data_IF_317977971216
#
_entry.id   IF_317977971216
#
_cell.length_a   1.000
_cell.length_b   1.000
_cell.length_c   1.000
_cell.angle_alpha   90.00
_cell.angle_beta   90.00
_cell.angle_gamma   90.00
#
_symmetry.space_group_name_H-M   'P 1'
#
loop_
_entity.id
_entity.type
_entity.pdbx_description
1 polymer ?
#
# COMPACT_ATOMS: atom_id res chain seq x y z
N UNK A 1 -16.33 -21.68 -6.73
CA UNK A 1 -15.28 -21.46 -7.22
C UNK A 1 -14.30 -21.14 -5.99
N UNK A 2 -13.43 -21.56 -6.64
CA UNK A 2 -11.92 -21.78 -5.29
C UNK A 2 -11.61 -20.35 -4.83
N UNK A 3 -11.65 -20.13 -3.80
CA UNK A 3 -11.01 -18.86 -3.28
C UNK A 3 -9.71 -19.11 -3.16
N UNK A 4 -8.84 -19.00 -4.11
CA UNK A 4 -7.04 -18.60 -3.86
C UNK A 4 -6.74 -18.63 -2.43
N UNK A 5 -6.33 -19.10 -1.62
CA UNK A 5 -5.82 -18.42 -0.33
C UNK A 5 -4.90 -16.92 -0.70
N UNK A 6 -5.34 -16.29 0.00
CA UNK A 6 -4.93 -14.72 -0.43
C UNK A 6 -3.58 -14.75 0.35
N UNK A 7 -2.65 -14.39 -1.35
CA UNK A 7 -1.35 -14.57 -0.93
C UNK A 7 -1.42 -13.43 -0.09
N UNK A 8 -1.03 -13.62 1.10
CA UNK A 8 -0.47 -12.49 2.25
C UNK A 8 0.51 -11.74 1.73
N UNK A 9 0.22 -10.87 1.09
CA UNK A 9 1.31 -9.81 0.64
C UNK A 9 1.66 -8.73 1.75
N UNK A 10 3.11 -9.01 1.93
CA UNK A 10 4.10 -8.36 2.93
C UNK A 10 3.53 -6.99 2.38
N UNK A 11 3.66 -6.05 3.65
CA UNK A 11 3.01 -4.51 3.45
C UNK A 11 3.83 -3.95 4.00
N UNK A 12 4.18 -2.63 4.36
CA UNK A 12 4.90 -1.98 5.30
C UNK A 12 3.91 -1.05 5.99
N UNK A 13 4.21 -1.29 6.90
CA UNK A 13 3.85 -0.65 8.32
C UNK A 13 3.71 0.95 8.53
N UNK A 14 4.75 1.98 7.40
CA UNK A 14 4.83 2.74 7.40
C UNK A 14 3.39 3.16 6.86
N UNK A 15 2.77 2.35 5.91
CA UNK A 15 1.85 2.69 5.07
C UNK A 15 0.18 3.25 5.91
N UNK A 16 0.25 2.32 7.35
CA UNK A 16 -0.64 2.86 7.96
C UNK A 16 -0.78 4.17 8.63
N UNK A 17 0.48 4.78 8.55
CA UNK A 17 0.53 6.26 9.01
C UNK A 17 0.10 7.19 8.30
N UNK A 18 -0.56 6.93 7.30
CA UNK A 18 -1.15 8.17 6.04
C UNK A 18 -0.26 7.51 5.21
N UNK A 19 0.54 6.34 4.37
CA UNK A 19 1.22 6.51 3.00
C UNK A 19 2.83 6.90 3.18
N UNK A 20 3.46 6.94 2.19
CA UNK A 20 4.56 7.26 2.26
C UNK A 20 4.50 7.84 0.83
N UNK A 21 5.25 9.50 1.34
CA UNK A 21 5.24 9.96 -0.32
C UNK A 21 6.19 9.88 -1.35
N UNK A 22 7.44 9.50 -0.74
CA UNK A 22 8.18 8.88 -1.64
C UNK A 22 7.80 7.25 -1.69
N UNK A 23 7.03 7.03 -2.81
CA UNK A 23 6.92 5.38 -3.31
C UNK A 23 8.27 4.28 -3.14
N UNK A 24 9.18 5.14 -4.01
CA UNK A 24 10.74 4.20 -4.25
C UNK A 24 11.15 3.76 -2.62
N UNK A 25 10.69 4.26 -2.10
CA UNK A 25 11.41 3.96 -0.42
C UNK A 25 10.31 2.77 0.57
N UNK A 26 9.08 2.15 -0.39
CA UNK A 26 8.43 1.30 0.30
C UNK A 26 8.98 -0.12 0.20
N UNK A 27 9.62 -1.09 1.34
CA UNK A 27 10.26 -2.24 1.52
C UNK A 27 9.51 -3.06 0.15
N UNK A 28 8.54 -3.03 0.43
CA UNK A 28 7.41 -3.43 -0.46
C UNK A 28 6.79 -3.30 -1.74
N UNK A 29 7.97 -2.91 -2.78
CA UNK A 29 7.43 -2.13 -4.27
C UNK A 29 6.55 -2.88 -4.81
N UNK A 30 5.23 -3.68 -4.48
CA UNK A 30 4.54 -4.35 -5.52
C UNK A 30 3.16 -3.37 -5.82
N UNK A 31 2.58 -3.95 -7.03
CA UNK A 31 1.44 -3.32 -7.22
C UNK A 31 0.47 -3.10 -6.35
N UNK A 32 0.06 -4.16 -5.46
CA UNK A 32 -1.06 -3.72 -3.98
C UNK A 32 -0.46 -2.70 -3.31
N UNK A 33 1.07 -2.66 -2.95
CA UNK A 33 1.61 -1.71 -1.91
C UNK A 33 1.38 -0.47 -2.52
N UNK A 34 1.68 -0.70 -4.00
CA UNK A 34 1.57 1.17 -4.43
C UNK A 34 -0.18 1.39 -4.32
N UNK A 35 -0.99 0.52 -4.96
CA UNK A 35 -2.22 0.57 -4.67
C UNK A 35 -3.41 1.10 -2.86
N UNK A 36 -2.56 0.14 -2.34
CA UNK A 36 -2.92 0.70 -0.86
C UNK A 36 -2.05 2.25 -0.59
N UNK A 37 -1.23 2.51 -0.81
CA UNK A 37 -0.22 3.36 -0.45
C UNK A 37 -1.32 5.13 -0.71
N UNK A 38 -1.69 4.44 -2.61
CA UNK A 38 -2.35 5.79 -3.01
C UNK A 38 -3.68 5.71 -2.27
N UNK A 39 -4.28 4.32 -1.94
CA UNK A 39 -5.79 4.50 -1.75
C UNK A 39 -5.52 4.95 -0.08
N UNK A 40 -4.57 5.16 0.71
CA UNK A 40 -4.54 5.50 2.20
C UNK A 40 -4.19 7.34 2.14
N UNK A 41 -2.98 7.96 1.03
CA UNK A 41 -3.14 9.06 1.00
C UNK A 41 -4.29 9.83 0.69
N UNK A 42 -5.19 9.11 -0.39
CA UNK A 42 -6.75 9.62 -0.88
C UNK A 42 -7.51 10.22 0.08
N UNK A 43 -6.95 8.68 1.22
CA UNK A 43 -8.73 9.06 2.41
C UNK A 43 -7.89 10.14 3.18
N UNK A 44 -7.26 10.49 3.43
CA UNK A 44 -6.01 12.02 3.98
C UNK A 44 -6.13 13.27 3.27
N UNK A 45 -6.70 13.33 2.17
CA UNK A 45 -6.45 14.25 1.31
C UNK A 45 -5.00 15.07 0.40
N UNK A 46 -3.62 13.79 1.27
CA UNK A 46 -2.26 13.83 1.32
C UNK A 46 -2.06 13.05 -0.18
N UNK A 47 -2.44 13.90 -1.68
CA UNK A 47 -2.33 13.45 -2.67
C UNK A 47 -1.07 13.77 -3.51
N UNK A 48 -0.36 14.51 -3.03
CA UNK A 48 1.07 15.11 -3.39
C UNK A 48 2.24 14.89 -2.54
#
# INVERSE_FOLDING_TARGET
VSASLKQVLLRDPETEFGGVDDMTKLAYLNEPGVLHNLARRYALNDIY
#
